data_IF_213438246539
#
_entry.id   IF_213438246539
#
_cell.length_a   1.000
_cell.length_b   1.000
_cell.length_c   1.000
_cell.angle_alpha   90.00
_cell.angle_beta   90.00
_cell.angle_gamma   90.00
#
_symmetry.space_group_name_H-M   'P 1'
#
loop_
_entity.id
_entity.type
_entity.pdbx_description
1 polymer ?
#
# COMPACT_ATOMS: atom_id res chain seq x y z
N UNK A 1 -23.27 -9.21 -25.82
CA UNK A 1 -23.13 -8.64 -24.64
C UNK A 1 -23.42 -7.48 -23.84
N UNK A 2 -24.04 -7.35 -22.59
CA UNK A 2 -24.23 -5.81 -22.17
C UNK A 2 -22.99 -5.07 -21.67
N UNK A 3 -23.22 -4.22 -21.61
CA UNK A 3 -21.52 -3.37 -20.96
C UNK A 3 -22.07 -3.81 -19.43
N UNK A 4 -22.94 -3.75 -18.46
CA UNK A 4 -23.29 -4.61 -17.13
C UNK A 4 -22.51 -5.70 -17.24
N UNK A 5 -23.19 -6.94 -18.23
CA UNK A 5 -22.24 -8.14 -18.03
C UNK A 5 -20.57 -7.99 -18.33
N UNK A 6 -20.44 -7.29 -18.96
CA UNK A 6 -18.70 -7.29 -20.14
C UNK A 6 -18.45 -6.59 -18.60
N UNK A 7 -18.67 -5.82 -17.63
CA UNK A 7 -17.92 -5.56 -16.66
C UNK A 7 -17.66 -6.66 -14.97
N UNK A 8 -19.39 -7.49 -15.15
CA UNK A 8 -18.76 -8.37 -14.21
C UNK A 8 -18.26 -9.63 -14.41
N UNK A 9 -18.22 -10.18 -16.09
CA UNK A 9 -17.49 -10.83 -16.54
C UNK A 9 -15.81 -10.80 -16.38
N UNK A 10 -15.43 -8.96 -16.03
CA UNK A 10 -14.08 -8.90 -16.29
C UNK A 10 -13.58 -9.25 -14.96
N UNK A 11 -14.36 -9.36 -13.74
CA UNK A 11 -14.05 -9.39 -12.82
C UNK A 11 -13.20 -11.02 -12.21
N UNK A 12 -14.07 -12.13 -13.19
CA UNK A 12 -13.39 -13.85 -13.03
C UNK A 12 -12.21 -13.52 -13.47
N UNK A 13 -11.33 -12.31 -13.89
CA UNK A 13 -9.81 -12.66 -13.93
C UNK A 13 -9.20 -12.87 -12.09
N UNK A 14 -9.71 -12.39 -11.49
CA UNK A 14 -9.35 -12.58 -10.01
C UNK A 14 -9.24 -14.14 -9.44
N UNK A 15 -10.51 -14.87 -10.08
CA UNK A 15 -11.15 -15.93 -9.48
C UNK A 15 -9.96 -17.08 -10.35
N UNK A 16 -9.41 -16.57 -11.00
CA UNK A 16 -8.80 -17.71 -11.68
C UNK A 16 -7.79 -18.10 -11.08
N UNK A 17 -7.41 -19.69 -10.82
CA UNK A 17 -6.37 -20.03 -10.24
C UNK A 17 -4.88 -19.58 -10.56
N UNK A 18 -4.20 -19.25 -11.89
CA UNK A 18 -3.38 -19.02 -12.22
C UNK A 18 -3.22 -17.68 -12.93
N UNK A 19 -2.20 -16.90 -13.21
CA UNK A 19 -1.26 -16.05 -14.00
C UNK A 19 -1.95 -16.30 -15.24
N UNK A 20 -1.06 -17.06 -15.74
CA UNK A 20 -1.37 -17.59 -16.81
C UNK A 20 -3.27 -17.92 -17.38
N UNK A 21 -3.56 -18.53 -16.50
CA UNK A 21 -4.86 -18.61 -17.03
C UNK A 21 -5.71 -16.96 -16.78
N UNK A 22 -5.45 -16.53 -15.84
CA UNK A 22 -6.06 -15.04 -15.74
C UNK A 22 -5.78 -14.41 -17.00
N UNK A 23 -4.63 -14.40 -17.36
CA UNK A 23 -4.21 -13.23 -18.93
C UNK A 23 -5.14 -13.89 -19.98
N UNK A 24 -5.18 -15.74 -20.52
CA UNK A 24 -5.57 -16.00 -21.35
C UNK A 24 -7.15 -15.80 -21.10
N UNK A 25 -7.78 -15.86 -19.64
CA UNK A 25 -9.09 -15.45 -19.74
C UNK A 25 -9.21 -13.76 -20.04
N UNK A 26 -8.22 -12.70 -19.82
CA UNK A 26 -8.57 -11.28 -20.10
C UNK A 26 -8.10 -10.96 -21.50
N UNK A 27 -7.50 -11.65 -22.23
CA UNK A 27 -7.61 -11.87 -24.08
C UNK A 27 -8.93 -12.27 -24.82
N UNK A 28 -9.39 -13.50 -23.78
CA UNK A 28 -10.45 -13.59 -24.52
C UNK A 28 -11.91 -12.81 -24.50
N UNK A 29 -11.52 -11.80 -23.27
CA UNK A 29 -12.60 -11.40 -22.56
C UNK A 29 -12.47 -9.73 -23.80
N UNK A 30 -11.49 -9.26 -24.09
CA UNK A 30 -10.94 -8.69 -25.01
C UNK A 30 -11.69 -8.64 -26.37
N UNK A 31 -11.03 -9.73 -26.84
CA UNK A 31 -11.84 -10.40 -28.05
C UNK A 31 -13.38 -10.64 -28.43
N UNK A 32 -13.82 -10.54 -27.32
CA UNK A 32 -15.22 -10.92 -26.98
C UNK A 32 -16.05 -9.43 -27.12
N UNK A 33 -15.49 -8.59 -26.84
CA UNK A 33 -16.26 -7.35 -26.21
C UNK A 33 -16.50 -6.47 -27.76
N UNK A 34 -17.86 -6.35 -27.86
CA UNK A 34 -17.91 -5.57 -29.43
C UNK A 34 -17.66 -4.23 -29.07
N UNK A 35 -17.48 -3.89 -30.56
CA UNK A 35 -16.39 -2.60 -30.96
C UNK A 35 -17.26 -1.28 -30.32
N UNK A 36 -18.96 -1.32 -29.88
CA UNK A 36 -19.53 -0.32 -29.39
C UNK A 36 -19.21 -0.24 -27.75
N UNK A 37 -18.77 -1.03 -27.26
CA UNK A 37 -18.43 -1.47 -25.69
C UNK A 37 -16.74 -0.94 -25.53
N UNK A 38 -15.87 -1.47 -26.28
CA UNK A 38 -15.02 -1.21 -26.28
C UNK A 38 -14.21 0.33 -26.26
N UNK A 39 -15.04 1.10 -26.99
CA UNK A 39 -14.66 2.63 -26.46
C UNK A 39 -15.40 3.00 -24.98
N UNK A 40 -16.23 2.29 -24.51
CA UNK A 40 -16.39 2.71 -22.95
C UNK A 40 -15.70 2.01 -21.36
N UNK A 41 -14.90 0.90 -22.05
CA UNK A 41 -13.91 0.39 -21.27
C UNK A 41 -12.19 0.79 -21.88
N UNK A 42 -12.20 1.73 -22.84
CA UNK A 42 -10.89 2.24 -23.37
C UNK A 42 -10.24 2.68 -21.93
N UNK A 43 -10.33 3.02 -21.08
CA UNK A 43 -9.55 3.44 -19.66
C UNK A 43 -9.38 2.54 -19.16
N UNK A 44 -9.93 1.40 -18.66
CA UNK A 44 -9.83 0.44 -18.70
C UNK A 44 -8.63 -0.87 -19.23
N UNK A 45 -9.02 -1.13 -20.38
CA UNK A 45 -7.99 -1.41 -21.25
C UNK A 45 -6.89 -0.75 -21.38
N UNK A 46 -6.64 0.33 -21.27
CA UNK A 46 -5.15 1.25 -21.29
C UNK A 46 -4.49 1.04 -20.13
N UNK A 47 -5.74 0.84 -18.90
CA UNK A 47 -4.87 0.89 -17.21
C UNK A 47 -4.51 -0.83 -17.18
N UNK A 48 -5.00 -1.91 -17.90
CA UNK A 48 -4.77 -3.07 -17.62
C UNK A 48 -3.65 -3.31 -18.97
N UNK A 49 -3.60 -2.51 -19.88
CA UNK A 49 -2.19 -2.64 -20.79
C UNK A 49 -0.88 -1.99 -19.57
N UNK A 50 -1.16 -1.19 -19.40
CA UNK A 50 -0.31 -0.32 -18.42
C UNK A 50 0.62 -0.78 -17.49
N UNK A 51 -0.39 -1.47 -16.54
CA UNK A 51 -0.29 -2.37 -15.01
C UNK A 51 -0.19 -3.57 -15.40
N UNK A 52 0.22 -4.07 -16.59
CA UNK A 52 -0.23 -6.04 -16.68
C UNK A 52 0.33 -7.17 -15.63
N UNK A 53 2.05 -6.66 -15.67
CA UNK A 53 2.50 -7.33 -15.23
C UNK A 53 1.81 -7.05 -13.31
N UNK A 54 1.75 -5.93 -12.68
CA UNK A 54 1.47 -5.50 -11.92
C UNK A 54 0.12 -6.06 -11.07
N UNK A 55 -0.63 -6.19 -12.54
CA UNK A 55 -2.40 -6.94 -11.88
C UNK A 55 -2.10 -8.06 -11.65
N UNK A 56 -2.17 -8.97 -12.65
CA UNK A 56 -1.52 -10.32 -12.68
C UNK A 56 -0.63 -11.18 -12.04
N UNK A 57 0.47 -10.33 -11.13
CA UNK A 57 1.29 -10.95 -9.95
C UNK A 57 0.39 -10.67 -8.91
N UNK A 58 -0.92 -10.57 -8.81
CA UNK A 58 -2.26 -10.55 -7.99
C UNK A 58 -2.06 -12.25 -7.51
N UNK A 59 -1.66 -13.29 -8.71
CA UNK A 59 -2.13 -14.54 -8.94
C UNK A 59 -0.72 -15.30 -8.02
N UNK A 60 0.46 -14.32 -8.16
CA UNK A 60 1.85 -15.11 -7.79
C UNK A 60 1.89 -15.08 -5.80
N UNK A 61 1.53 -13.53 -5.58
CA UNK A 61 1.13 -13.30 -4.71
C UNK A 61 -0.12 -12.75 -3.93
N UNK A 62 -1.15 -13.03 -3.72
CA UNK A 62 -2.27 -12.18 -3.21
C UNK A 62 -2.08 -11.23 -2.31
N UNK A 63 -1.10 -10.38 -2.23
CA UNK A 63 -1.21 -9.01 -1.39
C UNK A 63 -2.51 -8.41 -1.40
N UNK A 64 -3.05 -8.16 -0.92
CA UNK A 64 -4.07 -7.15 -0.44
C UNK A 64 -3.64 -6.00 0.02
N UNK A 65 -4.20 -5.11 -0.79
CA UNK A 65 -3.73 -3.56 -0.15
C UNK A 65 -5.13 -3.29 1.06
N UNK A 66 -5.90 -4.40 1.31
CA UNK A 66 -6.90 -4.13 2.88
C UNK A 66 -6.30 -3.57 3.95
N UNK A 67 -4.72 -3.84 4.19
CA UNK A 67 -4.06 -3.43 5.02
C UNK A 67 -3.61 -2.20 5.44
N UNK A 68 -3.21 -1.62 4.23
CA UNK A 68 -3.19 -0.34 3.97
C UNK A 68 -4.00 0.49 3.95
N UNK A 69 -5.27 -0.14 2.89
CA UNK A 69 -6.66 0.97 2.95
C UNK A 69 -7.34 0.68 4.33
N UNK A 70 -7.32 -0.01 5.51
CA UNK A 70 -7.99 0.15 6.41
C UNK A 70 -7.28 1.11 7.59
N UNK A 71 -5.68 1.30 7.37
CA UNK A 71 -4.64 1.90 8.30
C UNK A 71 -5.27 3.71 7.61
N UNK A 72 -5.17 4.16 5.88
CA UNK A 72 -5.80 5.07 5.55
C UNK A 72 -6.98 5.24 5.73
N UNK A 73 -8.14 4.65 5.56
CA UNK A 73 -8.93 5.33 6.25
C UNK A 73 -9.34 5.43 8.04
N UNK A 74 -8.47 5.02 8.71
CA UNK A 74 -7.82 5.36 10.11
C UNK A 74 -7.65 6.91 10.18
N UNK A 75 -6.92 6.96 9.20
CA UNK A 75 -5.83 8.18 9.17
C UNK A 75 -6.53 9.29 8.61
N UNK A 76 -7.87 9.13 7.69
CA UNK A 76 -8.33 10.04 6.95
C UNK A 76 -9.65 9.95 8.28
N UNK A 77 -10.01 9.52 9.24
CA UNK A 77 -11.26 9.57 10.28
C UNK A 77 -10.43 10.75 10.94
N UNK A 78 -9.46 10.88 11.48
CA UNK A 78 -8.45 11.55 12.46
C UNK A 78 -8.32 12.67 11.77
N UNK A 79 -8.49 13.01 10.48
CA UNK A 79 -8.18 14.27 9.70
C UNK A 79 -9.32 14.92 9.18
N UNK A 80 -10.28 14.15 9.39
CA UNK A 80 -11.98 14.21 9.41
C UNK A 80 -12.28 15.13 10.54
N UNK A 81 -12.04 14.43 12.03
CA UNK A 81 -12.47 14.76 12.88
C UNK A 81 -11.94 16.29 13.26
N UNK A 82 -10.83 16.64 12.68
CA UNK A 82 -10.14 17.82 13.25
C UNK A 82 -10.17 19.02 12.09
N UNK A 83 -11.14 19.11 10.83
CA UNK A 83 -11.56 19.61 10.09
C UNK A 83 -10.16 19.85 9.28
N UNK A 84 -9.29 19.21 9.21
CA UNK A 84 -8.09 19.34 8.44
C UNK A 84 -7.11 19.80 8.77
N UNK A 85 -6.11 18.77 8.75
CA UNK A 85 -4.88 19.34 9.56
C UNK A 85 -4.27 19.57 8.35
N UNK A 86 -2.63 19.67 8.84
CA UNK A 86 -1.55 20.22 8.19
C UNK A 86 -0.67 18.85 8.55
N UNK A 87 -0.07 18.21 6.82
CA UNK A 87 0.41 17.08 7.13
C UNK A 87 1.20 16.83 8.40
N UNK A 88 2.20 17.48 8.48
CA UNK A 88 2.88 16.90 9.93
C UNK A 88 2.10 17.08 10.93
N UNK A 89 1.34 17.23 11.37
CA UNK A 89 -0.01 17.40 12.61
C UNK A 89 -0.46 15.91 12.51
N UNK A 90 -0.81 15.38 10.98
CA UNK A 90 -1.62 14.49 11.15
C UNK A 90 -0.69 13.46 11.07
N UNK A 91 0.64 13.25 10.64
CA UNK A 91 1.67 12.29 10.45
C UNK A 91 2.07 12.10 11.91
N UNK A 92 2.54 12.75 12.70
CA UNK A 92 2.95 13.24 14.44
C UNK A 92 1.62 11.94 14.85
N UNK A 93 0.52 12.61 14.89
CA UNK A 93 -0.93 11.79 15.54
C UNK A 93 -1.07 10.49 14.89
N UNK A 94 -0.52 10.41 13.29
CA UNK A 94 -0.63 8.41 12.96
C UNK A 94 0.12 8.02 13.75
N UNK A 95 1.49 8.43 13.03
CA UNK A 95 2.41 7.58 14.03
C UNK A 95 2.65 7.26 15.96
N UNK A 96 2.10 8.30 16.22
CA UNK A 96 1.63 8.06 17.85
C UNK A 96 0.60 7.14 18.38
N UNK A 97 -0.42 6.95 17.21
CA UNK A 97 -2.05 6.35 17.65
C UNK A 97 -1.78 4.39 17.02
N UNK A 98 -0.71 4.65 15.93
CA UNK A 98 -1.01 3.15 14.70
C UNK A 98 0.61 3.36 14.11
N UNK A 99 1.22 3.36 14.88
CA UNK A 99 2.61 3.64 14.16
C UNK A 99 3.57 1.93 15.16
N UNK A 100 4.10 0.95 14.95
CA UNK A 100 4.51 0.41 15.58
C UNK A 100 5.60 0.75 16.09
N UNK A 101 6.44 0.72 17.62
CA UNK A 101 7.67 1.32 18.07
C UNK A 101 8.53 -0.22 17.95
N UNK A 102 9.11 -0.40 16.28
CA UNK A 102 10.08 -1.35 16.03
C UNK A 102 11.45 -0.81 16.56
N UNK A 103 11.94 -1.79 16.99
CA UNK A 103 12.80 -1.89 17.47
C UNK A 103 14.17 -1.66 16.25
N UNK A 104 15.35 -0.94 16.30
CA UNK A 104 15.95 -0.23 14.86
C UNK A 104 16.49 -1.87 14.94
N UNK A 105 17.07 -2.57 15.37
CA UNK A 105 17.16 -4.12 15.32
C UNK A 105 16.46 -4.29 13.76
N UNK A 106 15.37 -4.78 13.71
CA UNK A 106 14.64 -5.32 13.09
C UNK A 106 14.61 -4.68 12.05
N UNK A 107 15.26 -3.58 11.84
CA UNK A 107 14.96 -2.83 10.47
C UNK A 107 16.76 -2.81 9.81
N UNK A 108 17.67 -3.25 10.65
CA UNK A 108 19.09 -3.14 10.50
C UNK A 108 19.64 -3.95 8.73
N UNK A 109 18.44 -4.88 8.93
CA UNK A 109 18.51 -5.64 8.03
C UNK A 109 18.19 -5.10 6.62
N UNK A 110 17.26 -4.19 6.37
CA UNK A 110 16.50 -3.20 5.39
C UNK A 110 17.81 -2.22 5.22
N UNK A 111 17.80 -1.60 6.07
CA UNK A 111 18.23 0.07 5.54
C UNK A 111 19.91 0.19 5.60
N UNK A 112 20.77 -0.51 6.37
CA UNK A 112 22.01 -0.62 5.91
C UNK A 112 22.84 -1.37 4.68
N UNK A 113 22.68 -1.21 3.35
CA UNK A 113 23.76 -1.84 2.77
C UNK A 113 25.50 -2.31 3.06
N UNK A 114 25.59 -2.04 4.66
CA UNK A 114 26.89 -2.15 4.40
C UNK A 114 26.73 -2.94 5.89
N UNK A 115 28.14 -3.80 5.94
CA UNK A 115 28.35 -4.50 7.49
C UNK A 115 28.85 -3.87 8.27
N UNK A 116 27.89 -3.65 9.17
CA UNK A 116 28.37 -2.73 10.37
C UNK A 116 28.83 -3.81 11.40
N UNK A 117 29.66 -3.07 12.07
CA UNK A 117 30.56 -4.32 13.50
C UNK A 117 29.45 -4.57 14.32
N UNK A 118 29.65 -5.57 15.19
CA UNK A 118 28.58 -6.26 16.15
C UNK A 118 28.46 -4.99 17.63
N UNK A 119 29.13 -4.64 17.82
CA UNK A 119 29.35 -3.42 18.98
C UNK A 119 28.21 -2.72 18.28
N UNK A 120 28.70 -1.93 17.27
CA UNK A 120 27.51 -1.07 16.78
C UNK A 120 26.09 -1.29 16.75
N UNK A 121 26.43 -2.71 16.13
CA UNK A 121 25.00 -3.10 15.47
C UNK A 121 24.40 -3.54 17.05
N UNK A 122 24.60 -3.80 18.20
CA UNK A 122 24.39 -3.81 19.98
C UNK A 122 23.65 -2.74 20.17
N UNK A 123 24.93 -1.73 19.89
CA UNK A 123 23.81 -0.24 20.19
C UNK A 123 22.53 0.40 19.21
N UNK A 124 22.47 0.36 18.35
CA UNK A 124 21.52 0.12 17.16
C UNK A 124 20.04 -0.29 17.79
N UNK A 125 20.76 -1.67 17.94
CA UNK A 125 19.57 -2.05 17.93
C UNK A 125 18.76 -2.20 19.85
N UNK A 126 19.34 -1.67 20.67
CA UNK A 126 18.81 -0.87 21.58
C UNK A 126 17.95 0.36 21.72
N UNK A 127 18.40 0.99 20.79
CA UNK A 127 17.51 2.16 20.44
C UNK A 127 15.81 2.23 19.56
N UNK A 128 15.34 2.60 20.70
CA UNK A 128 13.98 2.82 20.04
C UNK A 128 13.72 3.71 18.96
N UNK A 129 13.03 3.15 17.58
CA UNK A 129 12.98 4.05 16.31
C UNK A 129 11.42 4.10 15.99
N UNK A 130 10.76 4.52 15.64
CA UNK A 130 9.21 4.61 14.87
C UNK A 130 9.69 5.60 13.73
N UNK A 131 10.12 4.64 12.93
CA UNK A 131 9.98 4.50 11.25
C UNK A 131 11.00 6.27 10.95
N UNK A 132 12.25 6.52 11.43
CA UNK A 132 12.80 7.53 10.93
C UNK A 132 12.23 8.58 11.75
N UNK A 133 11.77 8.60 13.03
CA UNK A 133 11.65 9.41 13.89
C UNK A 133 12.20 8.87 15.74
N UNK A 134 13.12 9.60 16.22
CA UNK A 134 13.57 9.37 17.40
C UNK A 134 12.38 9.49 18.36
N UNK A 135 12.13 8.64 19.32
CA UNK A 135 11.17 9.16 20.47
C UNK A 135 11.02 9.99 21.41
N UNK A 136 12.78 9.94 21.46
CA UNK A 136 13.27 10.98 22.45
C UNK A 136 12.74 12.99 22.10
N UNK A 137 12.84 12.61 20.51
CA UNK A 137 12.43 13.97 20.37
C UNK A 137 10.88 14.19 20.30
N UNK A 138 10.19 13.63 19.93
CA UNK A 138 8.37 13.52 20.57
C UNK A 138 8.34 13.75 21.36
N UNK A 139 8.90 13.18 22.48
CA UNK A 139 8.67 13.51 24.03
C UNK A 139 9.34 14.88 24.13
N UNK A 140 10.35 15.03 24.23
CA UNK A 140 11.07 16.63 23.89
C UNK A 140 10.24 18.02 22.83
N UNK A 141 9.18 17.26 22.05
CA UNK A 141 7.75 18.39 21.27
C UNK A 141 7.01 18.38 21.96
N UNK A 142 6.37 17.34 22.55
CA UNK A 142 5.39 17.29 23.71
C UNK A 142 5.38 17.97 25.01
N UNK A 143 6.42 17.82 25.51
CA UNK A 143 7.29 18.68 26.33
C UNK A 143 7.46 20.30 26.44
N UNK A 144 7.25 20.52 24.71
CA UNK A 144 7.54 22.20 24.78
C UNK A 144 6.36 22.62 23.94
N UNK A 145 5.28 21.62 24.07
CA UNK A 145 3.82 22.17 23.89
C UNK A 145 3.79 22.70 22.23
N UNK A 146 4.87 22.00 21.39
CA UNK A 146 4.84 22.37 19.93
C UNK A 146 4.23 21.43 18.95
N UNK A 147 3.28 20.51 19.43
CA UNK A 147 2.30 20.00 18.77
C UNK A 147 0.96 20.34 18.61
#
# INVERSE_FOLDING_TARGET
MEAYRAKEEFFYIYDMDSKAQAISFYERWLDRLPAYLTRHFQPLITSMKNWHEPIFNYHDARYTNGMVENLNGRINKINSAAHGMKFETLRVKALLRYGDIIPLGHLAHFCFPFPISKERMRQIVSTPIIRGFNPSTLERALRQGRL
#
